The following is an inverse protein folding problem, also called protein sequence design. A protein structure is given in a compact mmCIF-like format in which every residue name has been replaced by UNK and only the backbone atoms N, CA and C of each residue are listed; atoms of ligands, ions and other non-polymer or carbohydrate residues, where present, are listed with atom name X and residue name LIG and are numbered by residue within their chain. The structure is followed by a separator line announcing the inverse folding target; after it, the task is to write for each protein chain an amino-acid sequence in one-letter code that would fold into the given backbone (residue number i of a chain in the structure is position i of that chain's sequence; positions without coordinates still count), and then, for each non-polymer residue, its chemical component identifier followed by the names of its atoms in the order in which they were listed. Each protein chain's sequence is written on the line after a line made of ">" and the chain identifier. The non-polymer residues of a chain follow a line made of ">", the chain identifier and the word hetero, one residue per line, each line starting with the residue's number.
data_IF_983947078096
#
_entry.id   IF_983947078096
#
_cell.length_a   1.000
_cell.length_b   1.000
_cell.length_c   1.000
_cell.angle_alpha   90.00
_cell.angle_beta   90.00
_cell.angle_gamma   90.00
#
_symmetry.space_group_name_H-M   'P 1'
#
loop_
_entity.id
_entity.type
_entity.pdbx_description
1 polymer ?
#
# COMPACT_ATOMS: atom_id res chain seq x y z
N UNK A 1 27.38 0.82 2.32
CA UNK A 1 27.16 -0.25 0.90
C UNK A 1 25.97 0.52 0.29
N UNK A 2 26.05 0.43 -1.37
CA UNK A 2 24.82 0.93 -2.10
C UNK A 2 23.39 -0.02 -1.97
N UNK A 3 22.67 0.81 -1.29
CA UNK A 3 21.43 0.13 -1.33
C UNK A 3 21.21 -0.67 -2.73
N UNK A 4 20.24 -2.46 -2.21
CA UNK A 4 19.99 -2.83 -3.07
C UNK A 4 18.47 -1.83 -3.53
N UNK A 5 18.44 -1.20 -4.74
CA UNK A 5 17.11 -0.50 -5.37
C UNK A 5 16.77 -1.37 -6.36
N UNK A 6 15.43 -2.20 -6.49
CA UNK A 6 14.76 -2.68 -7.72
C UNK A 6 15.16 -1.99 -8.69
N UNK A 7 15.82 -2.52 -9.78
CA UNK A 7 15.98 -1.66 -11.15
C UNK A 7 14.80 -1.59 -12.04
N UNK A 8 13.65 -2.12 -11.79
CA UNK A 8 12.19 -2.43 -12.04
C UNK A 8 11.47 -0.69 -11.64
N UNK A 9 11.85 -0.27 -10.69
CA UNK A 9 11.09 0.98 -9.87
C UNK A 9 12.37 1.85 -10.22
N UNK A 10 13.28 2.15 -10.57
CA UNK A 10 13.81 3.12 -10.92
C UNK A 10 13.47 4.00 -11.68
N UNK A 11 13.33 4.23 -13.03
CA UNK A 11 12.34 5.27 -14.20
C UNK A 11 11.29 5.68 -13.12
N UNK A 12 10.35 4.97 -12.77
CA UNK A 12 8.90 5.39 -12.03
C UNK A 12 8.56 5.68 -11.10
N UNK A 13 9.22 5.07 -9.86
CA UNK A 13 8.85 4.34 -8.42
C UNK A 13 7.97 2.99 -8.05
N UNK A 14 7.31 2.90 -9.39
CA UNK A 14 6.10 1.55 -9.03
C UNK A 14 6.32 1.11 -10.87
N UNK A 15 5.40 -0.29 -10.45
CA UNK A 15 5.19 -1.16 -11.67
C UNK A 15 3.87 -2.16 -11.04
N UNK A 16 3.38 -2.06 -11.97
CA UNK A 16 1.92 -2.85 -11.84
C UNK A 16 2.67 -4.17 -12.60
N UNK A 17 2.03 -5.18 -11.88
CA UNK A 17 1.86 -6.67 -12.12
C UNK A 17 0.96 -7.30 -13.20
N UNK A 18 1.36 -7.70 -14.07
CA UNK A 18 0.35 -8.95 -14.77
C UNK A 18 0.39 -9.98 -14.84
N UNK A 19 -0.12 -10.36 -13.32
CA UNK A 19 0.04 -11.59 -12.86
C UNK A 19 -1.54 -11.10 -11.81
N UNK A 20 -2.62 -12.13 -12.16
CA UNK A 20 -3.55 -12.34 -11.03
C UNK A 20 -4.02 -13.90 -10.75
N UNK A 21 -3.82 -13.48 -9.70
CA UNK A 21 -4.22 -15.14 -8.80
C UNK A 21 -5.62 -15.79 -9.11
N UNK A 22 -5.75 -16.38 -8.35
CA UNK A 22 -7.52 -16.98 -8.13
C UNK A 22 -8.17 -16.60 -7.67
N UNK A 23 -9.30 -16.20 -7.58
CA UNK A 23 -10.19 -15.36 -6.42
C UNK A 23 -10.16 -16.11 -5.57
N UNK A 24 -9.38 -14.99 -4.38
CA UNK A 24 -9.47 -15.60 -2.89
C UNK A 24 -10.62 -15.48 -2.35
N UNK A 25 -11.12 -16.29 -1.16
CA UNK A 25 -12.57 -16.57 -0.62
C UNK A 25 -12.96 -14.85 0.35
N UNK A 26 -13.52 -13.83 0.63
CA UNK A 26 -13.88 -12.96 1.08
C UNK A 26 -13.80 -13.25 2.48
N UNK A 27 -14.43 -14.30 3.06
CA UNK A 27 -13.90 -14.66 4.54
C UNK A 27 -12.52 -14.52 5.00
N UNK A 28 -11.81 -14.75 4.08
CA UNK A 28 -10.71 -14.74 4.08
C UNK A 28 -10.28 -13.83 5.26
N UNK A 29 -10.70 -12.16 4.61
CA UNK A 29 -10.02 -11.12 4.79
C UNK A 29 -11.34 -10.76 5.74
N UNK A 30 -12.75 -10.94 5.53
CA UNK A 30 -13.50 -10.47 6.44
C UNK A 30 -13.75 -11.08 7.92
N UNK A 31 -13.24 -12.14 7.72
CA UNK A 31 -13.04 -13.00 9.35
C UNK A 31 -11.81 -12.75 9.97
N UNK A 32 -11.23 -11.74 10.12
CA UNK A 32 -9.44 -10.69 10.55
C UNK A 32 -10.51 -10.12 11.59
N UNK A 33 -9.31 -10.11 12.27
CA UNK A 33 -9.73 -8.79 13.40
C UNK A 33 -8.80 -7.94 12.80
N UNK A 34 -9.80 -6.51 12.83
CA UNK A 34 -9.41 -5.36 12.18
C UNK A 34 -8.96 -4.35 13.77
N UNK A 35 -8.15 -3.42 13.90
CA UNK A 35 -7.65 -2.38 14.41
C UNK A 35 -8.28 -0.92 13.45
N UNK A 36 -8.33 -0.41 14.46
CA UNK A 36 -9.05 1.53 13.65
C UNK A 36 -7.45 2.13 13.49
N UNK A 37 -7.47 2.54 12.55
CA UNK A 37 -6.30 3.84 12.25
C UNK A 37 -6.70 4.83 12.83
N UNK A 38 -5.39 5.45 12.99
CA UNK A 38 -5.54 7.01 13.95
C UNK A 38 -5.53 8.19 12.99
N UNK A 39 -5.89 7.72 11.82
CA UNK A 39 -5.73 8.91 10.73
C UNK A 39 -7.72 9.55 10.41
N UNK A 40 -8.73 8.87 11.05
CA UNK A 40 -10.14 9.38 11.07
C UNK A 40 -11.34 8.71 10.72
N UNK A 41 -10.95 6.97 11.30
CA UNK A 41 -12.11 6.51 11.31
C UNK A 41 -12.44 5.51 10.56
N UNK A 42 -12.21 5.76 9.10
CA UNK A 42 -12.76 5.51 7.39
C UNK A 42 -11.91 4.09 7.39
N UNK A 43 -10.82 4.33 8.06
CA UNK A 43 -10.09 3.17 7.59
C UNK A 43 -9.55 2.34 8.97
N UNK A 44 -9.47 1.26 8.31
CA UNK A 44 -9.29 -0.14 9.28
C UNK A 44 -8.33 -0.85 9.20
N UNK A 45 -7.76 -1.57 9.78
CA UNK A 45 -6.54 -2.82 9.19
C UNK A 45 -6.39 -3.94 9.79
N UNK A 46 -6.61 -5.20 9.24
CA UNK A 46 -5.81 -6.46 10.11
C UNK A 46 -4.64 -7.12 9.43
N UNK A 47 -3.87 -6.76 10.44
CA UNK A 47 -2.71 -7.00 10.41
C UNK A 47 -2.44 -8.27 10.43
N UNK A 48 -1.78 -9.16 9.24
CA UNK A 48 -1.23 -10.53 9.17
C UNK A 48 0.00 -10.66 9.63
N UNK A 49 1.04 -9.81 9.52
CA UNK A 49 2.32 -10.00 9.92
C UNK A 49 2.38 -8.26 10.69
N UNK A 50 2.80 -8.20 11.55
CA UNK A 50 3.54 -6.75 12.25
C UNK A 50 4.95 -6.77 12.84
N UNK A 51 5.52 -5.83 14.27
CA UNK A 51 6.51 -5.46 14.41
C UNK A 51 7.21 -6.78 15.45
N UNK A 52 6.17 -7.71 16.26
CA UNK A 52 6.31 -8.55 17.13
C UNK A 52 5.24 -9.57 17.27
N UNK A 53 4.83 -9.74 16.17
CA UNK A 53 3.29 -10.52 15.79
C UNK A 53 1.92 -9.97 16.97
N UNK A 54 2.09 -8.97 17.31
CA UNK A 54 0.59 -8.53 17.46
C UNK A 54 -0.21 -7.97 17.01
N UNK A 55 -1.76 -7.80 17.57
CA UNK A 55 -2.77 -7.56 16.97
C UNK A 55 -2.09 -5.80 16.57
N UNK A 56 -1.85 -5.05 15.95
CA UNK A 56 -1.73 -3.30 15.51
C UNK A 56 -0.79 -3.27 14.49
N UNK A 57 -0.95 -2.04 14.42
CA UNK A 57 -0.71 -1.65 12.49
C UNK A 57 0.69 -0.68 12.56
N UNK A 58 1.26 0.18 13.51
CA UNK A 58 2.13 1.15 13.93
C UNK A 58 3.01 0.74 13.03
N UNK A 59 4.37 2.04 12.46
CA UNK A 59 4.94 1.86 11.75
C UNK A 59 6.29 0.76 12.74
N UNK A 60 6.93 0.23 12.29
CA UNK A 60 7.90 -0.78 13.55
C UNK A 60 9.53 -0.21 14.24
N UNK A 61 9.60 1.10 13.39
CA UNK A 61 10.11 1.73 14.22
C UNK A 61 9.78 2.83 15.50
N UNK A 62 8.69 2.46 15.65
CA UNK A 62 7.85 2.73 17.05
C UNK A 62 7.77 1.96 18.52
N UNK A 63 8.42 1.01 18.09
CA UNK A 63 8.92 0.14 19.59
C UNK A 63 10.05 0.19 20.09
N UNK A 64 9.93 -0.51 21.09
CA UNK A 64 11.25 -0.63 22.03
C UNK A 64 11.82 -1.96 22.41
N UNK A 65 12.76 -2.57 21.61
CA UNK A 65 13.52 -1.90 20.60
C UNK A 65 12.72 -1.74 19.36
N UNK A 66 13.24 -0.85 18.71
CA UNK A 66 12.47 -0.32 17.18
C UNK A 66 13.35 -1.50 16.38
N UNK A 67 11.88 -1.75 15.41
CA UNK A 67 12.82 -2.80 14.07
C UNK A 67 12.49 -1.99 13.44
N UNK A 68 13.71 -2.97 11.53
CA UNK A 68 13.39 -2.28 10.31
C UNK A 68 12.37 -2.76 9.90
N UNK A 69 10.95 -2.20 9.02
CA UNK A 69 10.21 -2.33 8.76
C UNK A 69 10.16 -4.02 7.73
N UNK A 70 11.38 -4.73 7.41
CA UNK A 70 11.24 -5.97 6.91
C UNK A 70 11.61 -7.29 7.22
N UNK A 71 11.32 -7.13 8.55
CA UNK A 71 11.14 -8.01 9.83
C UNK A 71 10.08 -8.06 10.51
N UNK A 72 9.25 -8.56 9.72
CA UNK A 72 7.99 -9.13 10.31
C UNK A 72 7.49 -9.89 11.30
N UNK A 73 7.07 -10.43 12.07
CA UNK A 73 6.33 -11.73 12.61
C UNK A 73 4.87 -11.86 12.35
N UNK A 74 4.85 -13.14 11.59
CA UNK A 74 3.04 -13.52 11.22
C UNK A 74 2.47 -13.94 12.75
N UNK A 75 1.73 -13.37 12.85
CA UNK A 75 0.41 -13.30 13.86
C UNK A 75 0.01 -14.93 13.56
N UNK A 76 0.04 -15.83 14.30
CA UNK A 76 -0.73 -17.34 14.19
C UNK A 76 -2.24 -17.24 14.30
N UNK A 77 -2.83 -16.17 14.58
CA UNK A 77 -4.12 -16.39 14.86
C UNK A 77 -5.22 -15.75 13.88
N UNK A 78 -4.22 -14.53 13.26
CA UNK A 78 -4.85 -14.15 11.62
C UNK A 78 -4.24 -15.08 10.64
N UNK A 79 -3.21 -15.66 10.57
CA UNK A 79 -2.71 -16.36 9.42
C UNK A 79 -3.70 -17.64 9.29
N UNK A 80 -3.92 -18.27 10.66
CA UNK A 80 -4.96 -19.34 10.59
C UNK A 80 -6.05 -19.12 9.71
N UNK A 81 -6.43 -17.96 9.53
CA UNK A 81 -8.10 -17.60 9.09
C UNK A 81 -7.56 -17.35 7.56
N UNK A 82 -6.34 -16.73 6.86
CA UNK A 82 -6.52 -15.96 5.55
C UNK A 82 -5.33 -17.02 4.86
N UNK A 83 -4.91 -18.16 4.65
CA UNK A 83 -4.13 -19.15 4.20
C UNK A 83 -3.85 -18.44 3.12
N UNK A 84 -4.62 -18.59 1.99
CA UNK A 84 -4.21 -18.12 0.76
C UNK A 84 -3.53 -16.43 0.61
N UNK A 85 -4.04 -15.71 1.55
CA UNK A 85 -3.78 -14.28 1.64
C UNK A 85 -2.05 -14.47 1.88
N UNK A 86 -1.89 -15.23 3.05
CA UNK A 86 -0.29 -15.35 3.22
C UNK A 86 0.51 -16.19 2.05
N UNK A 87 -0.16 -17.10 1.56
CA UNK A 87 0.59 -17.30 0.26
C UNK A 87 1.02 -16.40 -0.72
N UNK A 88 -0.19 -15.69 -1.16
CA UNK A 88 0.73 -14.48 -1.97
C UNK A 88 1.62 -13.46 -1.30
N UNK A 89 1.41 -13.14 0.21
CA UNK A 89 2.39 -12.35 0.52
C UNK A 89 3.33 -13.02 0.74
N UNK A 90 3.76 -14.77 0.29
CA UNK A 90 4.84 -15.22 0.53
C UNK A 90 5.78 -15.91 -0.85
N UNK A 91 4.76 -15.33 -2.30
CA UNK A 91 5.21 -15.71 -3.21
C UNK A 91 6.29 -15.45 -4.01
N UNK A 92 6.67 -14.28 -3.75
CA UNK A 92 7.63 -13.18 -4.30
C UNK A 92 9.13 -13.92 -3.25
N UNK A 93 9.12 -14.84 -2.73
CA UNK A 93 10.32 -15.44 -2.07
C UNK A 93 11.26 -14.65 -1.20
N UNK A 94 10.53 -13.28 -1.32
CA UNK A 94 11.23 -11.83 -1.10
C UNK A 94 10.95 -12.00 1.06
N UNK A 95 11.93 -11.34 1.94
CA UNK A 95 11.91 -11.46 2.96
C UNK A 95 10.54 -10.48 3.29
N UNK A 96 9.83 -10.73 4.25
CA UNK A 96 8.36 -10.11 4.26
C UNK A 96 8.27 -8.86 5.71
N UNK A 97 8.09 -7.99 5.86
CA UNK A 97 8.25 -7.02 6.17
C UNK A 97 6.88 -7.18 7.00
N UNK A 98 6.12 -5.43 7.12
CA UNK A 98 4.47 -5.53 7.64
C UNK A 98 3.27 -5.87 6.29
N UNK A 99 2.53 -6.70 7.09
CA UNK A 99 2.14 -7.44 6.05
C UNK A 99 0.12 -7.25 6.79
N UNK A 100 -0.52 -6.30 5.80
CA UNK A 100 -1.52 -6.34 6.45
C UNK A 100 -2.83 -6.27 5.32
N UNK A 101 -4.23 -6.17 5.99
CA UNK A 101 -5.14 -6.06 4.48
C UNK A 101 -5.95 -4.13 5.43
N UNK A 102 -5.97 -3.64 4.25
CA UNK A 102 -6.35 -2.36 4.73
C UNK A 102 -8.11 -2.71 4.02
N UNK A 103 -9.12 -2.07 4.88
CA UNK A 103 -10.27 -1.38 4.92
C UNK A 103 -10.63 -0.09 4.99
N UNK A 104 -11.04 0.03 3.07
CA UNK A 104 -11.64 1.38 3.13
C UNK A 104 -13.19 1.94 2.74
N UNK A 105 -13.86 2.87 4.12
CA UNK A 105 -15.34 2.75 4.04
C UNK A 105 -15.64 3.46 2.61
N UNK A 106 -16.85 3.23 2.35
CA UNK A 106 -17.05 3.91 1.05
C UNK A 106 -17.15 5.44 1.46
N UNK A 107 -17.29 6.10 0.08
CA UNK A 107 -16.74 7.50 -0.19
C UNK A 107 -16.06 8.28 0.63
N UNK A 108 -15.13 7.48 0.65
CA UNK A 108 -13.73 7.85 1.71
C UNK A 108 -12.58 8.78 0.83
N UNK A 109 -12.84 9.25 -0.91
CA UNK A 109 -12.37 10.13 -2.08
C UNK A 109 -12.62 11.02 -1.78
N UNK A 110 -12.90 12.25 -0.96
CA UNK A 110 -12.94 13.28 0.13
C UNK A 110 -11.46 13.63 0.65
N UNK A 111 -10.86 12.92 0.94
CA UNK A 111 -9.72 12.59 2.16
C UNK A 111 -8.49 12.18 1.50
N UNK A 112 -8.91 11.68 0.04
CA UNK A 112 -7.83 10.90 -0.84
C UNK A 112 -6.70 11.98 -0.89
N UNK A 113 -6.26 12.90 -1.21
CA UNK A 113 -5.21 13.72 -1.44
C UNK A 113 -4.33 14.53 0.31
N UNK A 114 -5.74 14.40 0.98
CA UNK A 114 -4.97 14.79 2.59
C UNK A 114 -4.49 13.53 2.92
N UNK A 115 -4.75 12.42 3.21
CA UNK A 115 -4.10 11.51 3.14
C UNK A 115 -2.66 10.81 2.62
N UNK A 116 -2.44 11.93 1.36
CA UNK A 116 -1.25 11.85 1.02
C UNK A 116 -0.33 10.94 1.73
N UNK A 117 1.24 10.15 1.37
CA UNK A 117 2.18 10.24 2.34
C UNK A 117 3.21 9.75 1.59
N UNK A 118 4.43 9.66 1.68
CA UNK A 118 5.33 9.32 1.49
C UNK A 118 5.69 8.12 2.89
N UNK A 119 6.20 7.09 2.55
CA UNK A 119 6.38 5.96 3.56
C UNK A 119 7.58 6.56 4.40
N UNK A 120 8.04 6.02 5.50
CA UNK A 120 9.38 6.30 6.02
C UNK A 120 9.68 4.89 6.64
N UNK A 121 9.77 3.80 5.77
CA UNK A 121 10.01 1.99 5.65
C UNK A 121 11.58 1.51 5.94
N UNK A 122 12.09 2.57 5.19
CA UNK A 122 13.67 2.52 4.86
C UNK A 122 14.31 2.98 6.47
N UNK A 123 13.70 4.20 7.63
CA UNK A 123 13.99 5.04 8.25
C UNK A 123 15.00 4.46 9.50
N UNK A 124 15.24 2.73 9.58
CA UNK A 124 16.16 2.00 10.14
C UNK A 124 16.91 1.04 9.61
N UNK A 125 17.02 1.62 7.74
CA UNK A 125 17.56 0.70 6.89
C UNK A 125 18.12 1.92 5.98
N UNK A 126 18.76 2.84 6.46
CA UNK A 126 19.15 4.08 5.24
C UNK A 126 20.51 3.58 4.72
N UNK A 127 21.11 3.28 4.81
CA UNK A 127 22.44 2.45 4.30
C UNK A 127 22.60 1.39 4.43
N UNK A 128 21.21 -0.05 4.63
CA UNK A 128 21.65 -1.05 4.74
C UNK A 128 21.52 -2.05 3.47
N UNK A 129 21.58 -3.28 3.23
CA UNK A 129 21.30 -4.05 2.21
C UNK A 129 19.88 -4.21 2.43
N UNK A 130 18.66 -4.62 1.24
CA UNK A 130 17.41 -4.50 1.30
C UNK A 130 16.69 -3.52 1.32
N UNK A 131 16.14 -2.59 0.31
CA UNK A 131 15.58 -1.37 0.02
C UNK A 131 13.88 -2.05 0.92
N UNK A 132 13.39 -1.22 1.42
CA UNK A 132 12.07 -2.00 1.49
C UNK A 132 10.80 -1.14 0.62
N UNK A 133 10.17 -2.04 -0.22
CA UNK A 133 9.28 -1.75 -1.06
C UNK A 133 7.62 -2.09 -0.75
N UNK A 134 6.73 -1.44 -1.05
CA UNK A 134 5.22 -2.01 -0.76
C UNK A 134 4.61 -2.84 -2.34
N UNK A 135 3.94 -3.91 -1.94
CA UNK A 135 3.11 -4.21 -2.58
C UNK A 135 1.71 -4.21 -2.62
N UNK A 136 0.61 -3.42 -2.90
CA UNK A 136 -0.75 -3.81 -2.76
C UNK A 136 -1.42 -4.65 -4.22
N UNK A 137 -2.11 -5.69 -3.44
CA UNK A 137 -2.86 -6.55 -4.17
C UNK A 137 -4.33 -5.91 -3.56
N UNK A 138 -5.28 -5.78 -4.76
CA UNK A 138 -6.32 -5.57 -4.70
C UNK A 138 -7.30 -6.76 -4.25
N UNK A 139 -8.27 -6.82 -3.65
CA UNK A 139 -8.92 -8.12 -2.72
C UNK A 139 -10.83 -7.91 -3.13
N UNK A 140 -10.83 -6.59 -4.05
CA UNK A 140 -12.27 -5.81 -4.05
C UNK A 140 -12.50 -5.41 -5.44
N UNK A 141 -13.26 -5.81 -6.67
CA UNK A 141 -13.29 -4.71 -7.58
C UNK A 141 -14.03 -3.56 -7.40
N UNK A 142 -13.54 -2.62 -7.99
CA UNK A 142 -14.44 -1.28 -7.98
C UNK A 142 -13.97 -0.33 -9.09
N UNK A 143 -15.07 0.30 -9.89
CA UNK A 143 -14.63 1.04 -10.87
C UNK A 143 -14.27 2.45 -10.82
N UNK A 144 -14.62 2.67 -9.14
CA UNK A 144 -14.61 4.38 -8.65
C UNK A 144 -13.84 4.46 -7.41
N UNK A 145 -12.93 3.34 -7.81
CA UNK A 145 -11.54 2.88 -6.96
C UNK A 145 -10.14 3.35 -7.60
N UNK A 146 -9.67 3.75 -7.28
CA UNK A 146 -7.93 4.10 -8.00
C UNK A 146 -6.66 4.32 -6.74
N UNK A 147 -5.64 3.71 -6.86
CA UNK A 147 -4.12 4.44 -6.60
C UNK A 147 -3.92 5.91 -7.62
N UNK A 148 -3.74 7.07 -6.07
CA UNK A 148 -2.87 8.39 -6.62
C UNK A 148 -1.77 8.08 -6.47
N UNK A 149 -0.62 8.03 -6.91
CA UNK A 149 1.00 8.31 -7.01
C UNK A 149 1.42 9.59 -7.67
N UNK A 150 2.23 10.32 -6.66
CA UNK A 150 2.86 11.60 -7.32
C UNK A 150 4.04 11.47 -6.80
N UNK A 151 5.24 12.14 -7.71
CA UNK A 151 6.97 12.58 -7.43
C UNK A 151 6.64 13.47 -6.22
N UNK A 152 5.74 14.88 -6.40
CA UNK A 152 5.86 15.85 -5.81
C UNK A 152 4.14 16.21 -5.24
N UNK A 153 4.05 16.31 -4.51
CA UNK A 153 2.94 16.51 -3.61
C UNK A 153 1.98 17.85 -3.90
N UNK A 154 3.07 18.57 -4.57
CA UNK A 154 2.39 19.96 -4.66
C UNK A 154 2.58 20.36 -6.15
N UNK A 155 2.92 19.08 -7.14
CA UNK A 155 2.80 19.38 -8.11
C UNK A 155 1.62 18.10 -9.15
N UNK A 156 0.96 18.07 -9.14
CA UNK A 156 -0.29 17.55 -9.76
C UNK A 156 -0.24 17.19 -11.42
N UNK A 157 0.93 17.70 -12.06
CA UNK A 157 0.84 17.17 -13.60
C UNK A 157 1.92 15.80 -12.76
N UNK A 158 2.74 15.67 -12.14
CA UNK A 158 3.43 14.34 -12.09
C UNK A 158 2.16 13.30 -11.13
N UNK A 159 1.13 13.62 -11.20
CA UNK A 159 0.26 12.48 -10.63
C UNK A 159 -0.07 11.17 -11.87
N UNK A 160 0.42 10.30 -11.57
CA UNK A 160 -0.47 8.97 -12.04
C UNK A 160 -1.58 8.69 -11.28
N UNK A 161 -3.11 7.90 -12.46
CA UNK A 161 -3.76 6.92 -11.35
C UNK A 161 -3.87 5.91 -11.89
N UNK A 162 -4.25 4.87 -10.81
CA UNK A 162 -3.57 3.80 -11.13
C UNK A 162 -5.20 2.79 -10.73
N UNK A 163 -6.18 2.39 -11.44
CA UNK A 163 -7.28 1.18 -11.12
C UNK A 163 -6.37 -0.03 -11.18
N UNK A 164 -7.10 -0.80 -10.65
CA UNK A 164 -6.72 -2.53 -10.57
C UNK A 164 -8.05 -2.98 -10.31
N UNK A 165 -8.24 -4.10 -10.95
CA UNK A 165 -9.48 -5.11 -10.48
C UNK A 165 -8.67 -5.92 -9.62
N UNK A 166 -9.86 -7.11 -9.25
CA UNK A 166 -9.12 -7.64 -7.39
C UNK A 166 -8.40 -8.94 -8.50
N UNK A 167 -7.34 -9.11 -7.36
CA UNK A 167 -5.98 -10.14 -7.71
C UNK A 167 -4.80 -9.31 -8.30
N UNK A 168 -4.82 -8.25 -9.38
CA UNK A 168 -4.02 -7.37 -9.72
C UNK A 168 -2.76 -7.11 -8.61
N UNK A 169 -1.66 -6.38 -8.71
CA UNK A 169 -0.71 -6.23 -7.94
C UNK A 169 -0.01 -5.06 -8.28
N UNK A 170 0.30 -4.01 -7.27
CA UNK A 170 1.25 -2.85 -7.56
C UNK A 170 2.14 -2.63 -6.63
N UNK A 171 3.67 -2.80 -7.23
CA UNK A 171 4.69 -2.41 -6.23
C UNK A 171 5.13 -1.47 -6.73
N UNK A 172 4.82 -0.38 -5.66
CA UNK A 172 5.85 0.71 -5.04
C UNK A 172 6.60 0.70 -4.20
N UNK A 173 7.49 2.03 -4.87
CA UNK A 173 8.73 3.22 -3.89
C UNK A 173 8.16 3.73 -3.10
N UNK A 174 7.24 3.19 -1.89
CA UNK A 174 6.10 3.83 -1.26
C UNK A 174 7.07 5.15 -0.15
N UNK A 175 8.66 5.32 0.12
CA UNK A 175 9.19 6.20 0.10
C UNK A 175 9.51 7.79 -0.56
N UNK A 176 9.36 7.11 -2.23
CA UNK A 176 9.64 7.78 -3.41
C UNK A 176 8.68 8.71 -3.54
N UNK A 177 7.35 8.19 -3.61
CA UNK A 177 6.09 8.38 -4.04
C UNK A 177 4.97 8.65 -2.98
N UNK A 178 4.73 10.28 -3.49
CA UNK A 178 3.39 10.36 -2.52
C UNK A 178 2.20 9.24 -3.25
N UNK A 179 1.48 8.42 -2.02
CA UNK A 179 0.83 7.63 -2.61
C UNK A 179 -0.63 7.96 -1.63
N UNK A 180 -1.90 7.92 -2.32
CA UNK A 180 -2.90 7.79 -1.32
C UNK A 180 -3.65 7.03 -2.37
N UNK A 181 -5.48 6.23 -1.94
CA UNK A 181 -6.18 5.87 -2.40
C UNK A 181 -7.68 7.06 -2.28
N UNK A 182 -8.12 7.05 -4.10
CA UNK A 182 -9.05 7.53 -3.88
C UNK A 182 -10.41 6.64 -3.88
N UNK A 183 -11.53 6.53 -3.11
CA UNK A 183 -12.23 5.27 -3.48
C UNK A 183 -13.93 6.03 -2.74
N UNK A 184 -14.39 6.10 -4.14
CA UNK A 184 -15.81 6.44 -4.47
C UNK A 184 -16.92 5.31 -4.82
N UNK A 185 -16.83 4.75 -4.18
CA UNK A 185 -17.44 3.29 -4.57
C UNK A 185 -18.72 3.28 -3.50
N UNK A 186 -19.48 2.40 -3.54
CA UNK A 186 -20.60 2.09 -2.48
C UNK A 186 -20.42 1.33 -1.28
N UNK A 187 -19.54 0.24 -2.14
CA UNK A 187 -19.31 -0.60 -0.66
C UNK A 187 -17.53 -0.54 -0.49
N UNK A 188 -17.84 -1.54 0.79
CA UNK A 188 -15.95 -1.10 1.36
C UNK A 188 -15.28 -1.49 0.42
N UNK A 189 -14.24 -1.05 0.26
CA UNK A 189 -12.51 -1.81 -0.45
C UNK A 189 -11.37 -2.16 0.59
N UNK A 190 -11.49 -3.84 -0.12
CA UNK A 190 -10.41 -4.17 0.52
C UNK A 190 -9.34 -4.01 0.02
N UNK A 191 -7.50 -4.44 0.54
CA UNK A 191 -6.35 -4.15 -0.30
C UNK A 191 -5.41 -5.55 0.78
N UNK A 192 -4.83 -6.08 0.22
CA UNK A 192 -3.38 -6.69 1.10
C UNK A 192 -2.41 -6.00 0.45
N UNK A 193 -1.73 -4.95 2.21
CA UNK A 193 -0.42 -4.49 1.71
C UNK A 193 0.58 -5.22 2.45
N UNK A 194 1.66 -5.33 1.29
CA UNK A 194 2.76 -6.02 1.50
C UNK A 194 4.27 -5.49 1.98
N UNK A 195 5.21 -5.00 2.67
CA UNK A 195 5.80 -4.70 2.48
C UNK A 195 7.10 -5.58 2.26
N UNK A 196 7.72 -5.32 1.19
CA UNK A 196 9.34 -6.87 0.98
C UNK A 196 10.55 -6.09 1.02
N UNK A 197 11.06 -6.40 1.20
CA UNK A 197 12.78 -6.06 1.67
C UNK A 197 13.16 -6.79 -0.10
N UNK A 198 13.99 -5.81 -0.72
CA UNK A 198 14.33 -5.64 -2.19
C UNK A 198 15.85 -6.32 -2.00
N UNK A 199 15.72 -7.25 -3.16
CA UNK A 199 16.59 -8.51 -3.25
C UNK A 199 16.68 -9.04 -4.35
N UNK A 200 17.97 -10.07 -4.70
CA UNK A 200 17.36 -10.76 -5.70
C UNK A 200 16.63 -12.02 -5.96
N UNK A 201 15.31 -11.85 -4.97
CA UNK A 201 13.96 -13.10 -5.01
C UNK A 201 13.06 -11.99 -5.51
N UNK A 202 13.20 -10.81 -4.93
CA UNK A 202 11.98 -9.88 -5.55
C UNK A 202 12.31 -9.42 -6.88
N UNK A 203 13.54 -9.26 -7.08
CA UNK A 203 13.98 -8.65 -8.41
C UNK A 203 13.33 -10.12 -9.49
N UNK A 204 13.61 -11.36 -9.13
CA UNK A 204 13.17 -12.21 -10.10
C UNK A 204 11.68 -12.46 -10.25
N UNK A 205 10.98 -12.57 -8.98
CA UNK A 205 9.54 -12.69 -9.37
C UNK A 205 9.05 -11.64 -10.00
N UNK A 206 9.19 -9.99 -9.64
CA UNK A 206 9.16 -8.98 -10.77
C UNK A 206 9.41 -9.08 -11.71
N UNK A 207 10.26 -9.68 -12.49
CA UNK A 207 10.68 -10.01 -13.86
C UNK A 207 10.09 -11.12 -14.90
N UNK A 208 9.40 -12.25 -13.46
CA UNK A 208 8.94 -13.37 -13.91
C UNK A 208 7.45 -12.94 -13.93
N UNK A 209 7.15 -11.99 -13.61
CA UNK A 209 5.76 -11.58 -13.61
C UNK A 209 5.53 -9.89 -14.12
N UNK A 210 6.37 -9.66 -15.26
CA UNK A 210 6.72 -9.07 -15.99
C UNK A 210 5.54 -7.77 -15.80
N UNK A 211 5.25 -6.39 -16.09
CA UNK A 211 4.19 -5.43 -15.98
C UNK A 211 4.16 -5.02 -17.36
N UNK A 212 2.65 -5.90 -17.76
CA UNK A 212 2.02 -5.19 -19.29
C UNK A 212 0.39 -4.70 -19.37
N UNK A 213 0.35 -4.02 -17.39
CA UNK A 213 -0.68 -3.37 -17.50
C UNK A 213 -0.88 -2.19 -18.52
N UNK A 214 -1.87 -1.53 -18.52
CA UNK A 214 -2.08 -0.36 -19.44
C UNK A 214 -2.43 0.67 -18.35
N UNK A 215 -2.33 1.81 -17.26
CA UNK A 215 -2.65 2.68 -16.96
C UNK A 215 -4.00 2.86 -17.80
N UNK A 216 -5.13 2.72 -16.78
CA UNK A 216 -6.43 3.53 -17.88
C UNK A 216 -6.16 5.11 -17.35
N UNK A 217 -6.15 5.48 -18.49
CA UNK A 217 -6.07 7.28 -18.58
C UNK A 217 -8.02 7.17 -17.56
N UNK A 218 -7.81 7.45 -16.54
CA UNK A 218 -8.89 8.00 -15.58
C UNK A 218 -9.68 9.39 -15.68
N UNK A 219 -10.12 9.06 -16.37
CA UNK A 219 -10.95 11.04 -16.53
C UNK A 219 -11.72 11.34 -15.55
N UNK A 220 -11.18 12.01 -14.35
CA UNK A 220 -11.83 12.38 -13.04
C UNK A 220 -12.83 13.90 -13.61
N UNK A 221 -13.76 14.02 -13.42
CA UNK A 221 -13.92 15.13 -13.07
C UNK A 221 -13.17 16.42 -13.01
N UNK A 222 -12.49 17.33 -13.26
CA UNK A 222 -11.67 18.33 -13.29
C UNK A 222 -12.42 19.00 -11.92
N UNK A 223 -13.35 19.68 -12.23
CA UNK A 223 -13.90 20.53 -11.15
C UNK A 223 -13.89 20.17 -10.00
N UNK A 224 -14.09 18.85 -9.53
CA UNK A 224 -14.16 17.38 -8.15
C UNK A 224 -13.10 17.54 -7.55
N UNK A 225 -11.58 17.32 -8.63
CA UNK A 225 -10.65 17.07 -7.73
C UNK A 225 -9.80 18.38 -7.82
N UNK A 226 -10.42 19.34 -8.10
CA UNK A 226 -10.16 21.07 -7.59
C UNK A 226 -10.51 20.94 -6.27
N UNK A 227 -11.65 20.92 -6.34
CA UNK A 227 -12.68 21.35 -4.66
C UNK A 227 -11.60 20.24 -3.62
N UNK A 228 -11.68 19.12 -4.24
CA UNK A 228 -11.03 18.48 -3.39
C UNK A 228 -9.82 18.52 -2.76
N UNK A 229 -8.81 19.02 -3.66
CA UNK A 229 -7.23 19.35 -3.74
C UNK A 229 -7.27 20.68 -2.64
N UNK A 230 -8.10 21.79 -3.00
CA UNK A 230 -8.54 23.47 -2.18
C UNK A 230 -8.66 22.44 -0.69
N UNK A 231 -9.71 21.48 -0.39
CA UNK A 231 -10.03 21.31 0.74
C UNK A 231 -9.41 20.15 1.45
N UNK A 232 -8.49 19.50 1.05
CA UNK A 232 -6.80 19.27 1.39
C UNK A 232 -5.80 20.05 2.14
N UNK A 233 -5.69 20.64 0.98
CA UNK A 233 -4.71 22.08 1.39
C UNK A 233 -5.09 22.73 2.57
N UNK A 234 -6.42 23.23 2.79
CA UNK A 234 -6.85 23.65 4.08
C UNK A 234 -6.71 23.11 5.16
N UNK A 235 -7.11 21.71 5.15
CA UNK A 235 -7.22 20.40 6.07
C UNK A 235 -5.71 20.86 6.54
N UNK A 236 -4.66 20.77 5.96
CA UNK A 236 -3.18 20.66 6.17
C UNK A 236 -2.64 22.08 6.76
N UNK A 237 -3.10 22.99 6.45
CA UNK A 237 -3.03 24.57 7.10
C UNK A 237 -3.28 24.62 8.39
N UNK A 238 -4.52 24.18 8.43
CA UNK A 238 -5.41 24.06 10.00
C UNK A 238 -3.82 22.98 10.84
N UNK A 239 -3.65 22.01 10.31
CA UNK A 239 -2.62 21.17 11.37
C UNK A 239 -1.80 21.70 11.92
N UNK A 240 -0.89 22.32 10.89
CA UNK A 240 0.51 23.15 10.47
C UNK A 240 0.59 24.00 11.70
N UNK A 241 -0.80 24.77 11.75
CA UNK A 241 -0.77 25.88 13.21
C UNK A 241 -0.95 26.03 14.18
N UNK A 242 -0.35 24.14 14.52
CA UNK A 242 -0.64 23.84 16.18
C UNK A 242 0.28 22.84 16.07
#
# INVERSE_FOLDING_TARGET
>A
MAHYKLPMLEETGYAVLDKYGEPIDPQEWLSLEYVDWKSGGDTRFAPLASAYGEIECNGFWHFDPPKPDKDGVWIDSQVAKAPTLVERAKESGANVGRCRIIELQPNTYADALYNSHEDDNNRLNPDGEGWVVRCFMNLTDDQDTYMILREDINDPSTEVRINLPAGAQLMVDSERLWHSVWHNGDEPRYCLITSFESGPELEKWLWENNPRFHVNDIELDEEFAKEAEIEAHERRDARTAY
#
